data_IF_047617463769
#
_entry.id   IF_047617463769
#
_cell.length_a   1.000
_cell.length_b   1.000
_cell.length_c   1.000
_cell.angle_alpha   90.00
_cell.angle_beta   90.00
_cell.angle_gamma   90.00
#
_symmetry.space_group_name_H-M   'P 1'
#
loop_
_entity.id
_entity.type
_entity.pdbx_description
1 polymer ?
#
# COMPACT_ATOMS: atom_id res chain seq x y z
N UNK A 1 0.94 4.86 -1.81
CA UNK A 1 -0.21 4.80 -2.26
C UNK A 1 -1.03 5.03 -0.73
N UNK A 2 -2.63 5.38 -0.19
CA UNK A 2 -2.58 5.65 1.13
C UNK A 2 -2.77 3.92 1.21
N UNK A 3 -2.73 3.78 2.53
CA UNK A 3 -2.44 2.47 3.20
C UNK A 3 -4.04 2.15 3.35
N UNK A 4 -4.88 2.93 3.83
CA UNK A 4 -5.79 3.56 3.89
C UNK A 4 -6.81 2.83 2.70
N UNK A 5 -6.70 3.64 1.73
CA UNK A 5 -7.77 2.89 0.29
C UNK A 5 -7.42 1.85 -0.37
N UNK A 6 -6.27 1.04 -0.30
CA UNK A 6 -6.00 -0.45 -0.10
C UNK A 6 -6.97 -1.60 0.74
N UNK A 7 -6.87 -1.01 2.29
CA UNK A 7 -6.94 -1.51 2.95
C UNK A 7 -8.89 -1.51 2.94
N UNK A 8 -9.34 -0.60 3.23
CA UNK A 8 -10.80 -0.17 2.88
C UNK A 8 -11.43 -0.93 1.74
N UNK A 9 -11.00 -0.67 1.01
CA UNK A 9 -11.30 -1.66 -0.71
C UNK A 9 -10.82 -2.88 -0.03
N UNK A 10 -10.04 -3.62 0.43
CA UNK A 10 -10.28 -5.26 1.10
C UNK A 10 -11.27 -5.58 1.75
N UNK A 11 -11.68 -4.51 2.67
CA UNK A 11 -12.50 -4.65 3.73
C UNK A 11 -13.80 -5.08 3.08
N UNK A 12 -14.34 -3.31 2.19
CA UNK A 12 -15.01 -3.82 1.21
C UNK A 12 -15.29 -5.27 0.76
N UNK A 13 -13.81 -5.49 -0.04
CA UNK A 13 -14.46 -7.07 -0.98
C UNK A 13 -15.17 -7.83 0.06
N UNK A 14 -14.68 -8.19 1.29
CA UNK A 14 -14.65 -9.36 2.30
C UNK A 14 -15.74 -9.10 2.67
N UNK A 15 -16.66 -8.12 2.94
CA UNK A 15 -18.00 -7.40 3.12
C UNK A 15 -19.10 -7.86 2.49
N UNK A 16 -18.63 -7.23 1.16
CA UNK A 16 -19.64 -7.65 -0.31
C UNK A 16 -20.42 -8.53 0.01
N UNK A 17 -19.97 -10.03 -0.75
CA UNK A 17 -20.62 -11.48 -0.44
C UNK A 17 -21.37 -11.28 0.32
N UNK A 18 -21.63 -10.69 1.54
CA UNK A 18 -22.32 -10.76 2.85
C UNK A 18 -23.74 -10.21 2.80
N UNK A 19 -23.64 -9.28 2.05
CA UNK A 19 -24.97 -7.86 1.98
C UNK A 19 -25.40 -8.83 1.31
N UNK A 20 -26.82 -8.83 1.62
CA UNK A 20 -28.29 -9.62 0.86
C UNK A 20 -28.75 -8.55 -0.02
N UNK A 21 -28.63 -7.01 0.02
CA UNK A 21 -29.24 -5.89 -0.36
C UNK A 21 -28.23 -5.49 -1.39
N UNK A 22 -29.08 -5.61 -2.78
CA UNK A 22 -27.83 -4.99 -3.46
C UNK A 22 -27.95 -3.81 -3.80
N UNK A 23 -29.03 -2.70 -3.20
CA UNK A 23 -28.87 -1.26 -3.27
C UNK A 23 -27.75 -0.90 -2.41
N UNK A 24 -27.99 -1.82 -1.14
CA UNK A 24 -26.87 -1.67 0.20
C UNK A 24 -25.23 -1.33 -0.65
N UNK A 25 -25.25 -2.33 -1.49
CA UNK A 25 -24.04 -3.25 -1.35
C UNK A 25 -23.64 -1.82 -2.99
N UNK A 26 -24.11 -1.71 -3.66
CA UNK A 26 -24.39 -0.71 -4.67
C UNK A 26 -23.61 0.95 -4.83
N UNK A 27 -24.29 1.03 -3.08
CA UNK A 27 -24.28 2.72 -2.45
C UNK A 27 -22.46 2.58 -1.66
N UNK A 28 -22.57 1.35 -1.07
CA UNK A 28 -21.24 1.44 -0.66
C UNK A 28 -20.10 1.78 -1.60
N UNK A 29 -19.98 0.60 -2.83
CA UNK A 29 -19.17 0.74 -3.89
C UNK A 29 -19.12 2.17 -4.16
N UNK A 30 -19.82 3.47 -4.31
CA UNK A 30 -20.30 4.37 -5.04
C UNK A 30 -19.32 5.39 -3.70
N UNK A 31 -20.06 5.18 -2.42
CA UNK A 31 -19.46 5.70 -1.25
C UNK A 31 -17.57 5.65 -1.94
N UNK A 32 -17.51 4.89 -1.58
CA UNK A 32 -15.68 4.46 -1.30
C UNK A 32 -15.30 4.81 -3.05
N UNK A 33 -15.69 4.69 -3.71
CA UNK A 33 -15.26 4.94 -5.41
C UNK A 33 -15.02 7.10 -5.56
N UNK A 34 -16.53 7.58 -4.80
CA UNK A 34 -16.56 8.94 -4.39
C UNK A 34 -15.12 9.38 -3.44
N UNK A 35 -15.21 8.71 -2.46
CA UNK A 35 -14.12 8.80 -1.07
C UNK A 35 -12.80 9.09 -1.62
N UNK A 36 -12.60 7.70 -2.44
CA UNK A 36 -11.04 7.78 -3.25
C UNK A 36 -10.81 8.73 -4.42
N UNK A 37 -11.77 9.25 -5.10
CA UNK A 37 -11.54 10.78 -6.03
C UNK A 37 -11.50 11.56 -5.00
N UNK A 38 -12.26 11.88 -4.19
CA UNK A 38 -11.75 13.00 -2.76
C UNK A 38 -10.17 13.14 -2.55
N UNK A 39 -9.85 12.00 -2.17
CA UNK A 39 -8.64 11.99 -1.68
C UNK A 39 -7.79 11.88 -2.72
N UNK A 40 -7.81 11.76 -3.97
CA UNK A 40 -7.15 11.87 -5.22
C UNK A 40 -6.93 13.64 -5.72
N UNK A 41 -8.24 14.31 -5.28
CA UNK A 41 -7.94 15.62 -5.81
C UNK A 41 -7.43 16.17 -4.33
N UNK A 42 -7.77 16.06 -3.31
CA UNK A 42 -6.98 16.65 -2.06
C UNK A 42 -5.30 16.24 -2.08
N UNK A 43 -4.53 15.50 -2.66
CA UNK A 43 -3.33 14.78 -2.50
C UNK A 43 -2.76 15.53 -4.57
N UNK A 44 -3.49 16.75 -4.50
CA UNK A 44 -3.28 18.00 -6.19
C UNK A 44 -3.02 16.49 -6.80
N UNK A 45 -3.77 15.96 -7.17
CA UNK A 45 -3.77 15.08 -8.63
C UNK A 45 -2.44 14.62 -9.01
N UNK A 46 -1.72 13.70 -8.07
CA UNK A 46 -0.65 13.43 -8.45
C UNK A 46 -0.66 12.42 -9.57
N UNK A 47 0.73 12.61 -10.19
CA UNK A 47 0.72 11.60 -11.78
C UNK A 47 0.67 10.14 -11.55
N UNK A 48 -0.42 9.51 -12.24
CA UNK A 48 -0.76 8.02 -11.65
C UNK A 48 0.78 7.42 -13.59
N UNK A 49 1.89 7.34 -12.61
CA UNK A 49 3.54 6.71 -13.75
C UNK A 49 3.23 5.23 -13.12
N UNK A 50 2.59 4.36 -14.03
CA UNK A 50 2.64 2.94 -14.01
C UNK A 50 3.98 2.84 -14.71
N UNK A 51 5.11 3.48 -15.20
CA UNK A 51 5.81 2.86 -15.39
C UNK A 51 7.27 2.57 -14.24
N UNK A 52 6.68 3.60 -12.98
CA UNK A 52 7.23 3.35 -11.67
C UNK A 52 7.50 2.30 -11.48
N UNK A 53 6.37 1.27 -11.83
CA UNK A 53 6.39 -0.22 -11.10
C UNK A 53 6.55 -1.28 -12.14
N UNK A 54 6.31 -0.75 -13.25
CA UNK A 54 6.86 -1.82 -14.85
C UNK A 54 8.42 -2.15 -14.68
N UNK A 55 9.05 -0.93 -14.65
CA UNK A 55 10.40 -0.77 -14.93
C UNK A 55 11.47 -0.88 -13.46
N UNK A 56 10.65 -1.35 -12.90
CA UNK A 56 11.46 -1.94 -11.39
C UNK A 56 12.30 -2.89 -12.14
N UNK A 57 13.20 -2.91 -11.42
CA UNK A 57 14.36 -4.30 -11.47
C UNK A 57 14.24 -5.04 -10.36
N UNK A 58 13.47 -6.38 -10.40
CA UNK A 58 13.54 -7.12 -8.95
C UNK A 58 15.04 -7.86 -9.45
N UNK A 59 16.09 -7.65 -8.60
CA UNK A 59 16.77 -9.04 -8.16
C UNK A 59 16.27 -10.44 -8.17
N UNK A 60 17.11 -11.20 -9.41
CA UNK A 60 16.09 -12.64 -9.47
C UNK A 60 16.19 -12.98 -7.72
N UNK A 61 16.87 -12.68 -6.88
CA UNK A 61 16.63 -13.09 -5.98
C UNK A 61 15.80 -12.72 -4.80
N UNK A 62 15.24 -11.54 -4.84
CA UNK A 62 14.16 -11.15 -4.18
C UNK A 62 12.87 -11.12 -5.01
N UNK A 63 12.69 -11.61 -5.94
CA UNK A 63 11.24 -12.08 -7.06
C UNK A 63 10.44 -13.26 -6.12
N UNK A 64 10.33 -13.30 -5.23
CA UNK A 64 9.70 -13.98 -4.15
C UNK A 64 9.22 -13.76 -2.62
N UNK A 65 7.88 -13.52 -2.44
CA UNK A 65 7.08 -13.70 -1.25
C UNK A 65 7.51 -13.73 -0.65
N UNK A 66 8.54 -15.13 0.38
CA UNK A 66 9.22 -14.75 0.94
C UNK A 66 9.97 -14.12 1.44
N UNK A 67 10.40 -13.09 0.26
CA UNK A 67 11.65 -11.77 0.98
C UNK A 67 11.05 -11.03 1.36
N UNK A 68 9.40 -10.46 0.97
CA UNK A 68 8.71 -9.30 1.49
C UNK A 68 7.99 -9.80 2.74
N UNK A 69 7.78 -11.19 2.83
CA UNK A 69 7.30 -11.57 4.43
C UNK A 69 8.48 -11.01 5.26
N UNK A 70 9.96 -11.93 5.10
CA UNK A 70 10.54 -12.11 6.23
C UNK A 70 11.60 -10.74 6.36
N UNK A 71 11.60 -9.34 5.33
CA UNK A 71 11.76 -7.97 5.52
C UNK A 71 10.54 -7.51 6.41
N UNK A 72 9.37 -7.31 6.25
CA UNK A 72 8.10 -7.03 7.11
C UNK A 72 8.48 -7.62 8.77
N UNK A 73 8.93 -8.86 8.92
CA UNK A 73 8.95 -9.42 10.36
C UNK A 73 9.87 -9.04 11.03
N UNK A 74 11.11 -8.65 10.43
CA UNK A 74 12.34 -9.03 10.67
C UNK A 74 12.82 -7.48 10.90
N UNK A 75 12.00 -6.58 10.65
CA UNK A 75 12.54 -4.78 10.16
C UNK A 75 11.50 -4.27 11.20
N UNK A 76 11.81 -2.90 11.42
CA UNK A 76 10.58 -1.98 12.67
C UNK A 76 9.56 -1.91 11.42
N UNK A 77 9.65 -2.46 9.97
CA UNK A 77 8.35 -2.69 9.87
C UNK A 77 7.20 -3.67 10.25
N UNK A 78 7.64 -4.53 11.12
CA UNK A 78 6.22 -5.35 12.00
C UNK A 78 5.54 -4.60 12.90
N UNK A 79 6.63 -3.36 13.45
CA UNK A 79 5.50 -2.33 14.15
C UNK A 79 4.82 -1.11 13.68
N UNK A 80 4.90 -1.16 11.93
CA UNK A 80 3.81 -0.13 11.34
C UNK A 80 3.19 -1.10 10.98
N UNK A 81 1.75 -1.46 11.53
CA UNK A 81 0.14 -1.46 11.04
C UNK A 81 0.07 -1.47 9.47
N UNK A 82 0.32 -0.49 9.24
CA UNK A 82 0.07 0.15 7.82
C UNK A 82 0.47 -0.74 6.88
N UNK A 83 2.15 -0.85 6.95
CA UNK A 83 2.91 -1.42 6.01
C UNK A 83 2.20 -3.32 5.79
N UNK A 84 2.11 -3.79 6.85
CA UNK A 84 1.75 -5.00 7.06
C UNK A 84 0.63 -5.50 6.83
N UNK A 85 -0.53 -4.23 6.39
CA UNK A 85 -1.95 -4.56 5.95
C UNK A 85 -1.56 -4.21 4.30
N UNK A 86 -0.93 -3.19 3.73
CA UNK A 86 -0.52 -2.53 2.06
C UNK A 86 -0.13 -4.50 1.61
N UNK A 87 1.18 -5.02 2.31
CA UNK A 87 1.63 -5.82 1.95
C UNK A 87 0.36 -7.17 2.18
N UNK A 88 -0.16 -7.06 2.71
CA UNK A 88 -1.49 -8.53 2.85
C UNK A 88 -2.31 -8.21 1.62
N UNK A 89 -2.54 -7.04 1.43
CA UNK A 89 -3.46 -6.55 0.69
C UNK A 89 -2.81 -6.66 -0.79
N UNK A 90 -1.89 -6.50 -1.59
CA UNK A 90 -1.35 -6.95 -2.42
C UNK A 90 -1.12 -8.50 -2.68
N UNK A 91 -0.71 -8.86 -2.18
CA UNK A 91 -0.57 -10.71 -1.78
C UNK A 91 -1.78 -11.19 -1.93
N UNK A 92 -3.19 -10.98 -1.42
CA UNK A 92 -4.00 -11.25 -1.41
C UNK A 92 -4.65 -11.06 -2.82
N UNK A 93 -4.47 -9.52 -3.52
CA UNK A 93 -4.96 -9.46 -4.93
C UNK A 93 -4.38 -10.09 -6.16
N UNK A 94 -2.91 -10.34 -5.69
CA UNK A 94 -2.34 -11.06 -6.72
C UNK A 94 -3.34 -13.14 -6.92
N UNK A 95 -3.06 -13.57 -5.67
CA UNK A 95 -4.69 -14.96 -5.78
C UNK A 95 -5.51 -14.60 -6.49
N UNK A 96 -6.32 -13.29 -6.14
CA UNK A 96 -7.52 -12.80 -7.33
C UNK A 96 -7.08 -12.69 -8.56
N UNK A 97 -6.29 -12.08 -9.17
CA UNK A 97 -6.60 -10.80 -10.42
C UNK A 97 -5.41 -11.70 -10.84
N UNK A 98 -4.51 -13.04 -9.92
CA UNK A 98 -4.07 -13.23 -11.52
C UNK A 98 -2.35 -12.10 -11.21
N UNK A 99 -1.78 -13.03 -11.85
CA UNK A 99 -0.17 -12.69 -12.16
C UNK A 99 -0.10 -11.76 -13.20
N UNK A 100 0.06 -10.27 -12.74
CA UNK A 100 0.53 -9.22 -13.86
C UNK A 100 1.83 -8.93 -14.29
N UNK A 101 2.56 -9.94 -14.81
CA UNK A 101 4.10 -9.45 -14.68
C UNK A 101 4.51 -8.86 -13.65
N UNK A 102 4.45 -9.90 -12.61
CA UNK A 102 5.35 -9.94 -11.62
C UNK A 102 4.61 -8.12 -10.69
N UNK A 103 3.49 -7.28 -11.15
CA UNK A 103 3.19 -6.09 -11.20
C UNK A 103 2.97 -6.18 -9.03
N UNK A 104 2.25 -6.70 -8.56
CA UNK A 104 2.01 -6.60 -6.98
C UNK A 104 3.17 -7.35 -6.11
N UNK A 105 4.05 -8.26 -6.69
CA UNK A 105 5.40 -8.42 -5.72
C UNK A 105 5.88 -7.48 -6.18
N UNK A 106 6.15 -6.73 -7.36
CA UNK A 106 7.45 -5.83 -7.59
C UNK A 106 7.10 -4.22 -6.69
N UNK A 107 5.43 -4.18 -6.81
CA UNK A 107 5.02 -3.12 -5.71
C UNK A 107 5.35 -3.60 -4.34
N UNK A 108 5.39 -5.00 -4.09
CA UNK A 108 5.18 -5.21 -2.68
C UNK A 108 6.68 -4.89 -2.06
N UNK A 109 7.76 -5.42 -3.15
CA UNK A 109 9.30 -5.39 -3.00
C UNK A 109 9.87 -4.04 -2.98
N UNK A 110 9.44 -2.86 -3.90
CA UNK A 110 9.46 -1.67 -3.78
C UNK A 110 8.92 -0.91 -2.47
N UNK A 111 8.24 -1.06 -2.08
CA UNK A 111 7.36 -0.63 -0.94
C UNK A 111 8.48 -1.32 0.40
N UNK A 112 8.66 -2.44 0.53
CA UNK A 112 9.52 -2.82 1.18
C UNK A 112 11.10 -2.62 1.29
N UNK A 113 11.94 -2.54 -0.13
CA UNK A 113 12.94 -1.67 -0.35
C UNK A 113 12.89 -0.10 0.47
N UNK A 114 11.70 0.65 0.21
CA UNK A 114 11.68 2.55 0.05
C UNK A 114 11.68 2.35 1.66
N UNK A 115 11.21 2.19 2.38
CA UNK A 115 10.44 1.79 3.85
C UNK A 115 11.70 2.77 4.56
N UNK A 116 12.60 3.34 4.25
CA UNK A 116 13.55 4.01 5.13
C UNK A 116 13.78 5.93 4.26
N UNK A 117 13.27 6.11 3.92
CA UNK A 117 13.34 7.27 3.45
C UNK A 117 11.63 7.97 3.44
N UNK A 118 11.34 9.54 4.13
CA UNK A 118 10.65 10.38 3.83
C UNK A 118 9.67 10.67 3.31
N UNK A 119 8.64 9.87 3.64
CA UNK A 119 7.55 9.17 2.71
C UNK A 119 6.33 9.42 3.80
N UNK A 120 5.62 10.65 4.38
CA UNK A 120 4.76 11.33 5.51
C UNK A 120 3.46 9.93 5.30
N UNK A 121 2.88 9.12 4.08
CA UNK A 121 1.73 8.82 4.44
C UNK A 121 2.25 7.11 4.09
N UNK A 122 3.33 6.65 4.66
CA UNK A 122 3.07 5.59 5.81
C UNK A 122 3.45 5.05 6.98
N UNK A 123 2.98 6.81 7.78
CA UNK A 123 3.44 6.60 9.45
C UNK A 123 4.27 6.90 9.33
N UNK A 124 4.90 8.00 8.96
CA UNK A 124 6.43 8.41 9.90
C UNK A 124 5.74 9.44 10.83
N UNK A 125 6.32 9.22 11.92
CA UNK A 125 6.09 9.63 12.92
C UNK A 125 6.84 11.22 12.80
N UNK A 126 6.18 12.39 12.91
CA UNK A 126 6.82 13.49 12.84
C UNK A 126 8.31 14.05 13.41
N UNK A 127 8.38 13.26 14.36
CA UNK A 127 9.41 13.23 15.68
C UNK A 127 10.79 13.20 15.15
N UNK A 128 11.22 13.05 13.63
CA UNK A 128 12.82 13.03 12.85
C UNK A 128 12.69 14.53 12.23
N UNK A 129 12.00 16.05 12.66
CA UNK A 129 11.80 17.13 12.24
C UNK A 129 12.80 17.70 13.86
N UNK A 130 13.12 17.12 14.75
CA UNK A 130 13.37 17.72 16.09
C UNK A 130 15.05 17.20 15.93
N UNK A 131 15.55 16.00 15.53
CA UNK A 131 16.59 15.71 15.93
C UNK A 131 17.55 16.24 14.97
N UNK A 132 17.30 16.66 13.78
CA UNK A 132 18.32 17.39 12.62
C UNK A 132 18.76 18.64 13.41
N UNK A 133 18.09 19.80 13.92
CA UNK A 133 18.47 21.03 14.80
C UNK A 133 19.17 20.92 15.44
N UNK A 134 19.27 19.67 16.63
CA UNK A 134 20.18 19.16 17.70
C UNK A 134 21.53 18.61 17.13
N UNK A 135 21.96 18.52 15.63
CA UNK A 135 23.52 18.16 15.24
C UNK A 135 24.04 19.31 14.46
N UNK A 136 23.98 20.46 14.69
CA UNK A 136 24.56 21.42 14.51
C UNK A 136 24.62 22.57 15.67
N UNK A 137 25.53 22.27 16.53
CA UNK A 137 26.44 22.79 17.32
C UNK A 137 27.23 22.16 17.86
#
# INVERSE_FOLDING_TARGET
>A
MDSVLVTAMHGIRIIHPHINNQQVSEHILLAFFYFSIVIYICQLRPEINEQLINDYKIENAKNNWNYVTECVLNTELMNDAHAVKVIRALKDAEKVYGNKNGFYLKTAVKNVDNVNIEDIWVGGSDDQRQLNVLKRS
#
